data_IF_683672242155
#
_entry.id   IF_683672242155
#
_cell.length_a   1.000
_cell.length_b   1.000
_cell.length_c   1.000
_cell.angle_alpha   90.00
_cell.angle_beta   90.00
_cell.angle_gamma   90.00
#
_symmetry.space_group_name_H-M   'P 1'
#
loop_
_entity.id
_entity.type
_entity.pdbx_description
1 polymer ?
#
# COMPACT_ATOMS: atom_id res chain seq x y z
N UNK A 1 -15.76 19.90 -24.75
CA UNK A 1 -15.80 18.96 -24.41
C UNK A 1 -15.10 17.93 -24.96
N UNK A 2 -14.34 16.48 -24.03
CA UNK A 2 -14.51 15.54 -24.73
C UNK A 2 -15.46 14.22 -24.36
N UNK A 3 -16.19 13.43 -24.89
CA UNK A 3 -17.32 12.45 -24.54
C UNK A 3 -16.52 11.12 -25.15
N UNK A 4 -16.93 9.74 -23.91
CA UNK A 4 -16.45 8.98 -23.67
C UNK A 4 -17.09 7.96 -23.51
N UNK A 5 -17.24 6.22 -24.08
CA UNK A 5 -18.55 5.46 -24.04
C UNK A 5 -17.95 4.80 -23.07
N UNK A 6 -16.65 4.96 -22.95
CA UNK A 6 -16.38 3.41 -21.83
C UNK A 6 -15.30 3.40 -20.92
N UNK A 7 -14.64 2.65 -20.22
CA UNK A 7 -13.57 2.89 -19.16
C UNK A 7 -12.30 3.28 -19.85
N UNK A 8 -12.25 2.90 -21.08
CA UNK A 8 -11.10 3.63 -21.97
C UNK A 8 -11.15 4.83 -21.88
N UNK A 9 -9.78 5.55 -21.78
CA UNK A 9 -10.08 6.97 -22.44
C UNK A 9 -9.72 7.40 -23.27
N UNK A 10 -9.91 7.12 -24.67
CA UNK A 10 -10.14 6.91 -26.04
C UNK A 10 -11.87 7.78 -26.34
N UNK A 11 -11.56 9.39 -26.50
CA UNK A 11 -12.77 10.13 -26.68
C UNK A 11 -13.58 9.68 -28.57
N UNK A 12 -14.16 10.00 -28.41
CA UNK A 12 -15.29 9.60 -29.69
C UNK A 12 -15.17 10.53 -30.57
N UNK A 13 -14.42 10.36 -32.45
CA UNK A 13 -14.74 11.11 -33.24
C UNK A 13 -15.48 11.79 -33.94
N UNK A 14 -16.25 12.52 -34.13
CA UNK A 14 -17.62 12.46 -34.75
C UNK A 14 -17.34 13.06 -36.19
N UNK A 15 -17.70 12.80 -37.05
CA UNK A 15 -17.53 13.43 -38.49
C UNK A 15 -19.27 13.50 -39.15
N UNK A 16 -19.25 14.38 -40.00
CA UNK A 16 -20.72 14.28 -40.90
C UNK A 16 -20.42 13.40 -41.68
N UNK A 17 -21.65 12.36 -41.58
CA UNK A 17 -21.42 11.04 -42.70
C UNK A 17 -21.79 11.27 -44.01
N UNK A 18 -20.84 11.36 -44.87
CA UNK A 18 -20.93 11.40 -46.38
C UNK A 18 -21.67 10.93 -46.68
N UNK A 19 -22.88 11.35 -47.63
CA UNK A 19 -23.54 10.44 -47.86
C UNK A 19 -23.68 10.56 -49.75
N UNK A 20 -22.84 9.24 -50.14
CA UNK A 20 -22.69 8.54 -51.38
C UNK A 20 -23.68 7.85 -52.05
N UNK A 21 -24.30 8.56 -52.88
CA UNK A 21 -26.02 8.62 -53.96
C UNK A 21 -25.07 7.11 -54.73
N UNK A 22 -24.91 6.14 -54.28
CA UNK A 22 -24.00 4.98 -54.89
C UNK A 22 -25.47 3.89 -55.68
N UNK A 23 -26.60 4.36 -55.94
CA UNK A 23 -27.24 3.14 -55.46
C UNK A 23 -27.80 3.35 -57.00
N UNK A 24 -27.91 4.50 -57.90
CA UNK A 24 -27.87 4.44 -59.22
C UNK A 24 -26.59 4.50 -60.59
N UNK A 25 -25.84 4.46 -59.65
CA UNK A 25 -24.39 5.44 -60.00
C UNK A 25 -24.30 6.27 -61.20
N UNK A 26 -23.29 6.10 -62.39
CA UNK A 26 -23.20 7.15 -63.46
C UNK A 26 -23.82 6.54 -64.65
N UNK A 27 -25.32 6.65 -64.85
CA UNK A 27 -25.56 5.95 -66.36
C UNK A 27 -25.35 6.48 -67.44
N UNK A 28 -24.97 5.66 -68.65
CA UNK A 28 -24.64 6.63 -69.65
C UNK A 28 -25.27 7.59 -70.28
N UNK A 29 -26.48 7.45 -69.94
CA UNK A 29 -27.68 8.79 -70.65
C UNK A 29 -27.46 9.92 -69.79
N UNK A 30 -26.99 10.05 -68.53
CA UNK A 30 -26.40 11.24 -67.90
C UNK A 30 -25.09 12.01 -68.46
N UNK A 31 -24.33 10.95 -69.11
CA UNK A 31 -23.36 11.66 -70.16
C UNK A 31 -23.28 12.49 -71.41
N UNK A 32 -22.53 13.83 -70.87
CA UNK A 32 -22.63 14.93 -72.05
C UNK A 32 -22.10 14.49 -73.50
N UNK A 33 -23.46 13.52 -73.95
CA UNK A 33 -23.12 13.04 -75.22
C UNK A 33 -22.59 13.70 -76.30
N UNK A 34 -22.58 15.16 -76.09
CA UNK A 34 -22.23 16.46 -77.12
C UNK A 34 -20.78 16.99 -76.79
N UNK A 35 -20.25 16.76 -75.75
CA UNK A 35 -18.66 16.94 -75.50
C UNK A 35 -17.63 16.18 -76.47
N UNK A 36 -16.89 17.28 -77.28
CA UNK A 36 -16.25 16.22 -78.01
C UNK A 36 -14.77 15.30 -77.53
N UNK A 37 -14.42 15.34 -76.12
CA UNK A 37 -14.09 14.63 -74.90
C UNK A 37 -14.54 13.10 -74.89
N UNK A 38 -16.07 13.62 -75.12
CA UNK A 38 -16.93 12.03 -74.85
C UNK A 38 -16.64 11.52 -75.97
N UNK A 39 -16.51 11.52 -76.96
CA UNK A 39 -16.02 10.66 -78.60
C UNK A 39 -14.88 10.25 -78.66
N UNK A 40 -13.97 11.60 -78.16
CA UNK A 40 -12.39 11.20 -78.15
C UNK A 40 -12.13 10.02 -77.49
N UNK A 41 -12.55 9.95 -76.06
CA UNK A 41 -12.30 8.99 -75.11
C UNK A 41 -13.00 7.89 -75.57
N UNK A 42 -13.99 7.71 -76.42
CA UNK A 42 -14.45 6.60 -76.23
C UNK A 42 -14.31 6.05 -78.03
N UNK A 43 -13.37 6.65 -78.66
CA UNK A 43 -13.06 6.63 -80.14
C UNK A 43 -12.07 5.02 -79.99
N UNK A 44 -11.59 4.60 -78.67
CA UNK A 44 -10.46 3.67 -78.65
C UNK A 44 -11.38 2.47 -77.86
N UNK A 45 -11.85 1.55 -77.71
CA UNK A 45 -12.63 0.62 -76.77
C UNK A 45 -11.68 0.09 -75.40
N UNK A 46 -12.23 -0.42 -75.12
CA UNK A 46 -11.53 -1.65 -73.55
C UNK A 46 -9.91 -2.34 -74.40
N UNK A 47 -9.15 -1.80 -74.12
CA UNK A 47 -8.30 -2.90 -74.24
C UNK A 47 -6.68 -3.47 -73.88
N UNK A 48 -6.15 -4.11 -73.85
CA UNK A 48 -5.04 -4.33 -73.18
C UNK A 48 -3.43 -3.82 -74.13
N UNK A 49 -3.00 -2.55 -73.52
CA UNK A 49 -2.03 -2.18 -74.29
C UNK A 49 -0.73 -3.19 -74.70
N UNK A 50 -0.10 -3.47 -75.94
CA UNK A 50 1.03 -4.13 -76.08
C UNK A 50 2.04 -3.52 -75.49
N UNK A 51 2.77 -4.89 -75.60
CA UNK A 51 4.00 -4.64 -74.76
C UNK A 51 5.13 -3.51 -75.69
N UNK A 52 5.79 -2.82 -75.05
CA UNK A 52 6.60 -1.72 -75.72
C UNK A 52 6.37 -0.88 -76.13
N UNK A 53 4.57 -0.68 -76.47
CA UNK A 53 4.21 0.30 -77.03
C UNK A 53 3.55 1.64 -75.98
N UNK A 54 3.71 2.86 -76.36
CA UNK A 54 3.88 4.23 -75.73
C UNK A 54 2.58 3.69 -74.47
N UNK A 55 1.97 3.20 -74.94
CA UNK A 55 0.08 2.95 -74.02
C UNK A 55 0.59 1.86 -72.76
N UNK A 56 1.60 1.16 -73.33
CA UNK A 56 2.13 0.17 -72.13
C UNK A 56 2.80 1.01 -71.70
N UNK A 57 3.87 1.77 -72.05
CA UNK A 57 5.04 2.38 -70.99
C UNK A 57 4.20 3.53 -69.94
N UNK A 58 3.40 4.15 -70.74
CA UNK A 58 3.04 4.99 -70.01
C UNK A 58 1.83 4.99 -68.98
N UNK A 59 1.08 3.71 -68.82
CA UNK A 59 0.27 2.97 -68.33
C UNK A 59 1.21 2.44 -67.54
N UNK A 60 2.55 1.67 -67.20
CA UNK A 60 3.00 1.06 -66.85
C UNK A 60 3.50 2.57 -65.38
N UNK A 61 4.24 3.46 -65.76
CA UNK A 61 4.41 4.63 -64.97
C UNK A 61 3.31 5.13 -63.94
N UNK A 62 1.95 4.95 -64.50
CA UNK A 62 0.83 5.72 -64.00
C UNK A 62 0.83 4.26 -62.86
N UNK A 63 0.68 2.54 -63.00
CA UNK A 63 0.70 1.38 -61.69
C UNK A 63 1.68 2.10 -61.08
N UNK A 64 2.86 2.18 -61.22
CA UNK A 64 4.02 2.95 -60.59
C UNK A 64 3.66 3.97 -59.14
N UNK A 65 3.33 5.08 -60.29
CA UNK A 65 2.68 6.02 -59.05
C UNK A 65 1.60 5.29 -58.18
N UNK A 66 0.79 4.78 -58.43
CA UNK A 66 -0.56 3.72 -57.53
C UNK A 66 0.10 3.53 -56.26
N UNK A 67 1.17 2.36 -57.02
CA UNK A 67 2.29 1.79 -56.10
C UNK A 67 2.30 2.58 -54.97
N UNK A 68 3.49 3.73 -55.36
CA UNK A 68 3.97 4.52 -54.30
C UNK A 68 2.85 5.38 -53.43
N UNK A 69 1.63 5.85 -53.78
CA UNK A 69 0.81 6.28 -53.06
C UNK A 69 0.64 5.45 -52.27
N UNK A 70 -0.04 4.36 -52.49
CA UNK A 70 -0.30 3.00 -51.90
C UNK A 70 0.62 2.64 -50.62
N UNK A 71 1.61 2.45 -51.06
CA UNK A 71 3.00 2.29 -49.97
C UNK A 71 3.20 3.26 -49.31
N UNK A 72 3.44 4.31 -49.22
CA UNK A 72 3.05 5.83 -48.77
C UNK A 72 1.98 5.56 -47.35
N UNK A 73 0.66 6.00 -48.39
CA UNK A 73 -0.37 5.42 -47.28
C UNK A 73 -0.43 4.50 -46.17
N UNK A 74 -0.33 3.15 -46.89
CA UNK A 74 0.21 1.83 -45.88
C UNK A 74 0.96 2.79 -44.54
N UNK A 75 2.64 3.49 -45.11
CA UNK A 75 3.09 3.32 -43.95
C UNK A 75 2.99 4.46 -43.40
N UNK A 76 2.13 5.78 -43.46
CA UNK A 76 1.38 6.63 -42.64
C UNK A 76 0.38 5.85 -41.51
N UNK A 77 -0.26 5.20 -41.55
CA UNK A 77 -1.23 4.09 -41.08
C UNK A 77 -0.66 3.35 -40.07
N UNK A 78 0.30 2.60 -40.66
CA UNK A 78 1.09 1.76 -39.68
C UNK A 78 1.81 3.12 -38.57
N UNK A 79 2.74 3.99 -39.17
CA UNK A 79 2.70 5.31 -38.15
C UNK A 79 2.23 5.34 -36.91
N UNK A 80 1.45 5.99 -37.26
CA UNK A 80 -0.18 6.31 -36.41
C UNK A 80 -1.01 5.41 -35.76
N UNK A 81 -0.95 4.01 -36.03
CA UNK A 81 -1.00 2.94 -35.34
C UNK A 81 -0.18 2.43 -34.03
N UNK A 82 1.13 2.44 -34.26
CA UNK A 82 2.35 3.01 -33.59
C UNK A 82 2.49 3.66 -32.37
N UNK A 83 1.97 5.06 -33.14
CA UNK A 83 2.09 6.00 -32.07
C UNK A 83 0.82 6.07 -31.00
N UNK A 84 -0.65 5.42 -31.58
CA UNK A 84 -1.31 5.24 -30.48
C UNK A 84 -1.27 3.81 -29.63
N UNK A 85 -0.48 2.81 -29.79
CA UNK A 85 -0.41 1.75 -29.24
C UNK A 85 0.80 2.38 -28.23
N UNK A 86 1.45 3.71 -28.37
CA UNK A 86 2.95 3.69 -27.64
C UNK A 86 1.86 4.58 -26.54
N UNK A 87 1.17 5.70 -27.23
CA UNK A 87 0.41 7.12 -26.25
C UNK A 87 -0.54 5.60 -25.16
N UNK A 88 -1.23 4.75 -25.75
CA UNK A 88 -1.78 3.78 -24.61
C UNK A 88 -1.35 2.85 -24.10
N UNK A 89 -0.05 2.68 -24.19
CA UNK A 89 1.10 1.66 -22.87
C UNK A 89 1.37 3.00 -22.03
N UNK A 90 1.60 4.03 -22.25
CA UNK A 90 2.24 5.54 -21.60
C UNK A 90 0.95 6.08 -20.64
N UNK A 91 -0.38 5.83 -20.63
CA UNK A 91 -1.47 6.18 -19.94
C UNK A 91 -1.86 5.12 -19.34
N UNK A 92 -1.75 3.81 -19.56
CA UNK A 92 -1.84 2.40 -18.58
C UNK A 92 -0.47 2.84 -17.68
N UNK A 93 0.63 2.59 -18.34
CA UNK A 93 1.98 2.67 -17.24
C UNK A 93 1.65 4.01 -16.31
N UNK A 94 1.08 5.05 -16.30
CA UNK A 94 1.31 6.48 -15.69
C UNK A 94 -0.41 5.79 -14.53
N UNK A 95 -1.30 5.16 -14.90
CA UNK A 95 -2.60 4.85 -14.55
C UNK A 95 -1.66 3.66 -13.13
N UNK A 96 -1.02 2.87 -13.46
CA UNK A 96 -0.33 2.08 -12.83
C UNK A 96 0.45 2.58 -11.56
N UNK A 97 1.05 3.56 -11.96
CA UNK A 97 2.43 4.43 -10.89
C UNK A 97 0.92 5.27 -9.86
N UNK A 98 0.29 6.02 -10.45
CA UNK A 98 -0.93 6.52 -9.44
C UNK A 98 -1.46 5.40 -8.28
N UNK A 99 -2.04 4.71 -9.17
CA UNK A 99 -3.03 3.45 -8.31
C UNK A 99 -1.73 2.67 -6.94
N UNK A 100 -0.49 2.67 -7.40
CA UNK A 100 0.43 2.34 -6.34
C UNK A 100 0.88 3.10 -5.39
N UNK A 101 1.31 4.19 -5.72
CA UNK A 101 1.44 5.41 -4.88
C UNK A 101 0.49 5.55 -4.12
N UNK A 102 -0.85 5.67 -4.23
CA UNK A 102 -2.12 5.80 -3.56
C UNK A 102 -2.00 4.89 -2.53
N UNK A 103 -2.00 3.30 -2.75
CA UNK A 103 -1.59 2.12 -1.92
C UNK A 103 -0.40 2.36 -0.77
N UNK A 104 0.55 3.18 -1.16
CA UNK A 104 1.72 3.62 -0.75
C UNK A 104 1.21 4.56 0.57
N UNK A 105 0.82 5.28 -0.05
CA UNK A 105 0.13 6.69 0.94
C UNK A 105 -0.95 6.05 1.93
N UNK A 106 -1.63 4.93 1.59
CA UNK A 106 -2.15 4.34 2.42
C UNK A 106 -1.55 3.42 3.51
N UNK A 107 -0.77 2.90 3.56
CA UNK A 107 0.05 1.72 4.21
C UNK A 107 1.09 3.21 5.14
N UNK A 108 1.53 3.79 4.38
CA UNK A 108 2.01 4.86 5.19
C UNK A 108 1.16 5.83 6.18
N UNK A 109 0.19 5.79 6.03
CA UNK A 109 -0.93 6.49 6.86
C UNK A 109 -1.06 5.27 8.09
N UNK A 110 -1.55 4.46 7.74
CA UNK A 110 -1.40 2.96 8.31
C UNK A 110 -0.66 2.87 9.66
N UNK A 111 0.62 2.66 9.23
CA UNK A 111 1.54 3.01 9.70
C UNK A 111 2.21 3.85 10.87
N UNK A 112 1.69 4.85 10.42
CA UNK A 112 2.08 6.26 11.15
C UNK A 112 1.03 6.19 12.11
N UNK A 113 -0.34 5.32 12.14
CA UNK A 113 -1.91 5.65 13.06
C UNK A 113 -1.43 4.28 14.28
N UNK A 114 -0.48 3.57 13.77
CA UNK A 114 -0.02 2.45 14.62
C UNK A 114 0.82 2.73 15.61
N UNK A 115 1.72 3.66 14.85
CA UNK A 115 2.88 3.85 15.40
C UNK A 115 2.60 5.05 16.76
N UNK A 116 1.22 6.03 16.16
CA UNK A 116 0.74 6.84 17.06
C UNK A 116 0.45 5.72 18.26
N UNK A 117 -0.76 4.90 17.95
CA UNK A 117 -1.32 4.28 19.23
C UNK A 117 -0.26 3.46 20.16
N UNK A 118 0.64 2.62 19.65
CA UNK A 118 2.46 2.17 20.45
C UNK A 118 2.54 3.43 21.07
N UNK A 119 2.74 4.14 20.84
CA UNK A 119 3.25 5.35 21.72
C UNK A 119 2.51 5.99 22.80
N UNK A 120 1.29 6.29 22.32
CA UNK A 120 -0.03 6.08 23.46
C UNK A 120 -0.21 5.66 24.24
N UNK A 121 0.15 3.93 24.12
CA UNK A 121 0.12 2.64 24.80
C UNK A 121 1.38 2.77 26.01
N UNK A 122 2.41 2.88 25.23
CA UNK A 122 3.83 3.16 26.08
C UNK A 122 3.46 4.13 27.19
N UNK A 123 2.93 5.19 26.74
CA UNK A 123 3.27 6.70 27.93
C UNK A 123 1.87 6.12 28.95
N UNK A 124 0.83 5.23 28.43
CA UNK A 124 0.52 5.18 29.38
C UNK A 124 0.62 3.93 30.21
N UNK A 125 1.34 3.37 29.75
CA UNK A 125 2.01 1.78 31.04
C UNK A 125 3.30 2.67 31.12
N UNK A 126 4.19 3.43 31.17
CA UNK A 126 4.80 4.11 31.71
C UNK A 126 4.45 4.97 32.93
N UNK A 127 3.40 5.81 32.87
CA UNK A 127 2.29 6.38 33.75
C UNK A 127 1.78 5.44 35.09
N UNK A 128 1.46 4.13 34.45
CA UNK A 128 0.72 3.04 35.60
C UNK A 128 1.76 2.28 36.77
N UNK A 129 3.15 2.38 35.69
CA UNK A 129 4.38 1.19 36.04
C UNK A 129 4.57 2.99 37.42
N UNK A 130 4.68 3.99 36.75
CA UNK A 130 5.43 5.39 37.90
C UNK A 130 4.53 5.29 39.22
N UNK A 131 2.72 5.05 38.85
CA UNK A 131 1.87 5.23 39.87
C UNK A 131 1.84 4.02 40.85
N UNK A 132 1.99 2.65 40.05
CA UNK A 132 2.36 1.93 41.13
C UNK A 132 3.35 1.84 41.96
N UNK A 133 4.40 2.44 41.37
CA UNK A 133 6.10 2.82 42.13
C UNK A 133 5.80 3.45 43.29
N UNK A 134 4.95 4.50 42.99
CA UNK A 134 4.80 5.56 44.27
C UNK A 134 4.22 4.93 45.53
N UNK A 135 2.88 4.58 44.90
CA UNK A 135 1.95 3.27 45.60
C UNK A 135 2.80 2.60 46.89
N UNK A 136 3.56 1.71 45.99
CA UNK A 136 4.81 0.70 46.60
C UNK A 136 5.24 1.60 47.36
N UNK A 137 6.43 2.51 47.03
CA UNK A 137 6.99 3.44 47.87
C UNK A 137 6.27 4.06 49.30
N UNK A 138 5.00 4.64 48.80
CA UNK A 138 3.93 4.99 50.25
C UNK A 138 4.04 3.87 51.43
N UNK A 139 3.62 2.48 50.31
CA UNK A 139 3.63 1.53 51.52
C UNK A 139 4.62 0.66 52.14
N UNK A 140 5.49 1.17 51.21
CA UNK A 140 6.87 0.72 52.06
C UNK A 140 6.94 1.99 53.11
N UNK A 141 7.15 3.38 52.94
CA UNK A 141 7.38 3.91 54.19
C UNK A 141 6.38 3.97 55.76
N UNK A 142 5.02 3.45 55.04
CA UNK A 142 4.33 2.71 56.07
C UNK A 142 4.45 1.72 56.82
N UNK A 143 4.94 0.71 56.23
CA UNK A 143 5.29 -0.53 56.66
C UNK A 143 6.75 -0.64 57.62
N UNK A 144 7.58 0.61 56.92
CA UNK A 144 8.77 1.42 57.58
C UNK A 144 8.84 1.66 59.36
N UNK A 145 7.51 2.28 58.72
CA UNK A 145 6.84 3.35 60.22
C UNK A 145 6.31 2.14 61.35
N UNK A 146 5.86 1.56 60.79
CA UNK A 146 4.86 0.10 61.56
C UNK A 146 5.89 -0.14 62.19
N UNK A 147 7.23 -0.90 61.47
CA UNK A 147 8.44 -1.50 62.07
C UNK A 147 9.13 -0.75 62.98
N UNK A 148 8.97 0.26 62.93
CA UNK A 148 10.09 1.44 63.38
C UNK A 148 9.56 1.33 65.39
N UNK A 149 7.97 1.80 64.97
CA UNK A 149 7.05 1.95 66.37
C UNK A 149 6.63 0.34 66.69
N UNK A 150 6.85 -1.09 66.48
CA UNK A 150 7.24 -2.24 66.72
C UNK A 150 8.39 -2.10 67.67
N UNK A 151 9.42 -1.89 67.18
CA UNK A 151 10.56 -1.89 67.28
C UNK A 151 10.85 -1.16 68.63
N UNK A 152 10.56 0.04 68.70
CA UNK A 152 10.41 0.76 70.02
C UNK A 152 9.60 -0.09 70.95
N UNK A 153 8.44 -0.53 70.64
CA UNK A 153 7.78 -0.91 71.90
C UNK A 153 8.12 -2.54 71.95
N UNK A 154 9.06 -2.76 71.46
CA UNK A 154 9.69 -4.18 71.49
C UNK A 154 11.19 -3.50 73.13
N UNK A 155 11.53 -3.13 72.32
CA UNK A 155 12.69 -2.17 73.46
C UNK A 155 12.30 -1.84 74.66
N UNK A 156 11.40 -1.23 74.62
CA UNK A 156 10.85 -0.50 75.73
C UNK A 156 10.19 -2.06 76.50
N UNK A 157 9.58 -2.92 76.09
CA UNK A 157 9.59 -4.10 76.78
C UNK A 157 10.87 -4.64 77.05
N UNK A 158 11.70 -4.75 76.36
CA UNK A 158 12.89 -6.11 76.89
C UNK A 158 13.53 -5.06 77.87
N UNK A 159 13.53 -3.90 77.79
CA UNK A 159 14.10 -2.78 78.86
C UNK A 159 13.40 -2.76 80.13
N UNK A 160 11.76 -2.92 79.91
CA UNK A 160 11.05 -3.43 81.22
C UNK A 160 11.25 -5.24 81.78
N UNK A 161 11.53 -5.90 80.80
CA UNK A 161 11.79 -7.08 80.96
C UNK A 161 13.18 -7.08 82.10
N UNK A 162 14.11 -6.57 81.28
CA UNK A 162 15.92 -6.08 82.22
C UNK A 162 15.25 -5.78 83.64
N UNK A 163 14.66 -4.18 83.46
CA UNK A 163 14.15 -3.94 84.89
C UNK A 163 13.31 -4.98 85.68
N UNK A 164 12.54 -5.82 85.32
CA UNK A 164 11.55 -7.07 85.68
C UNK A 164 12.61 -7.96 86.42
N UNK A 165 12.95 -8.87 85.28
CA UNK A 165 14.62 -9.66 85.82
C UNK A 165 15.36 -8.74 86.72
N UNK A 166 15.72 -8.01 86.65
CA UNK A 166 17.03 -6.92 87.76
C UNK A 166 16.01 -6.66 88.89
N UNK A 167 14.43 -6.44 89.17
CA UNK A 167 13.68 -5.82 90.09
C UNK A 167 13.51 -7.64 91.02
N UNK A 168 13.60 -8.75 90.46
CA UNK A 168 13.11 -10.27 91.03
C UNK A 168 14.01 -10.84 91.10
N UNK A 169 15.62 -10.06 90.78
CA UNK A 169 16.97 -10.25 91.63
C UNK A 169 17.10 -9.96 92.30
N UNK A 170 16.41 -8.23 92.57
CA UNK A 170 16.52 -7.62 93.89
C UNK A 170 15.55 -8.07 94.88
N UNK A 171 14.32 -8.67 94.62
CA UNK A 171 13.79 -9.21 95.53
C UNK A 171 13.82 -10.39 96.00
N UNK A 172 14.40 -11.19 94.86
CA UNK A 172 15.82 -12.43 95.38
C UNK A 172 16.61 -12.01 96.93
N UNK A 173 17.16 -10.89 96.54
CA UNK A 173 18.46 -10.67 97.45
C UNK A 173 17.11 -10.14 98.81
N UNK A 174 16.17 -9.10 98.96
CA UNK A 174 15.40 -9.03 99.72
C UNK A 174 14.26 -10.33 100.64
N UNK A 175 14.42 -10.74 99.68
CA UNK A 175 13.96 -12.19 100.32
C UNK A 175 14.82 -13.18 100.35
N UNK A 176 16.17 -12.70 100.73
CA UNK A 176 16.88 -13.90 101.85
C UNK A 176 17.35 -12.91 102.87
N UNK A 177 16.54 -11.76 102.90
CA UNK A 177 16.78 -10.63 104.19
C UNK A 177 15.25 -11.23 105.03
N UNK A 178 14.25 -10.74 104.18
CA UNK A 178 12.83 -11.31 104.95
C UNK A 178 12.56 -13.15 105.57
N UNK A 179 12.94 -13.73 106.43
CA UNK A 179 13.42 -15.21 106.98
C UNK A 179 12.37 -14.54 108.34
N UNK A 180 10.82 -14.23 108.11
CA UNK A 180 10.30 -13.67 109.05
C UNK A 180 8.60 -13.77 108.44
N UNK A 181 8.21 -14.71 108.83
CA UNK A 181 6.58 -15.13 109.31
C UNK A 181 5.53 -14.91 107.50
N UNK A 182 4.63 -16.04 107.06
CA UNK A 182 3.78 -16.77 107.66
C UNK A 182 2.69 -16.55 106.65
N UNK A 183 2.31 -18.37 107.06
CA UNK A 183 1.24 -19.03 106.55
C UNK A 183 0.28 -18.26 105.26
N UNK A 184 -0.03 -19.50 104.12
CA UNK A 184 -1.68 -20.15 104.15
C UNK A 184 -2.05 -19.49 102.79
N UNK A 185 -2.56 -20.93 102.18
CA UNK A 185 -3.82 -20.52 101.17
C UNK A 185 -4.03 -21.03 99.62
N UNK A 186 -4.28 -22.07 99.78
CA UNK A 186 -5.31 -22.39 98.49
C UNK A 186 -5.94 -21.67 97.75
N UNK A 187 -6.15 -22.43 96.11
CA UNK A 187 -6.96 -22.84 95.63
C UNK A 187 -6.98 -22.91 93.87
N UNK A 188 -7.26 -24.15 93.77
CA UNK A 188 -7.78 -24.91 92.33
C UNK A 188 -8.57 -24.01 91.40
N UNK A 189 -8.59 -24.43 89.93
CA UNK A 189 -9.57 -24.31 89.13
C UNK A 189 -9.37 -24.74 87.59
N UNK A 190 -9.06 -25.57 86.95
CA UNK A 190 -8.90 -25.72 85.37
C UNK A 190 -10.06 -25.65 84.91
N UNK A 191 -10.34 -26.11 83.53
CA UNK A 191 -10.96 -26.38 82.57
C UNK A 191 -11.04 -25.85 81.37
N UNK A 192 -11.14 -27.36 80.25
CA UNK A 192 -11.70 -27.04 79.05
C UNK A 192 -11.05 -26.15 77.87
N UNK A 193 -10.92 -26.32 76.79
CA UNK A 193 -11.81 -27.58 75.68
C UNK A 193 -11.26 -27.02 74.17
N UNK A 194 -10.71 -28.11 73.54
CA UNK A 194 -11.81 -28.95 72.33
C UNK A 194 -11.71 -27.62 71.51
N UNK A 195 -11.76 -28.86 70.15
CA UNK A 195 -11.21 -29.98 69.39
C UNK A 195 -12.03 -29.88 68.05
N UNK A 196 -11.61 -30.18 66.96
CA UNK A 196 -12.20 -30.31 65.77
C UNK A 196 -12.23 -29.31 64.61
N UNK A 197 -11.74 -29.57 63.48
CA UNK A 197 -12.11 -30.11 62.26
C UNK A 197 -12.75 -29.56 61.52
N UNK A 198 -12.57 -28.79 60.45
CA UNK A 198 -12.28 -29.65 59.55
C UNK A 198 -12.90 -29.77 57.94
N UNK A 199 -12.77 -29.12 57.13
CA UNK A 199 -13.34 -29.61 55.25
C UNK A 199 -11.73 -28.32 54.76
N UNK A 200 -11.46 -28.59 53.59
CA UNK A 200 -11.31 -29.77 53.06
C UNK A 200 -12.56 -29.58 51.51
N UNK A 201 -11.86 -28.99 50.76
CA UNK A 201 -12.40 -29.08 49.23
C UNK A 201 -11.25 -27.87 48.02
N UNK A 202 -10.99 -28.55 47.50
CA UNK A 202 -10.24 -27.60 46.47
C UNK A 202 -10.56 -27.83 45.44
N UNK A 203 -11.23 -26.70 44.72
CA UNK A 203 -11.15 -26.37 43.25
C UNK A 203 -10.65 -25.88 42.70
N UNK A 204 -10.05 -26.46 41.53
CA UNK A 204 -8.54 -25.84 40.37
C UNK A 204 -9.05 -25.10 39.78
N UNK A 205 -8.05 -24.21 38.74
CA UNK A 205 -7.90 -23.46 37.92
C UNK A 205 -8.04 -23.75 36.48
N UNK A 206 -9.71 -22.88 36.35
CA UNK A 206 -10.32 -22.81 34.70
C UNK A 206 -9.05 -22.54 33.57
N UNK A 207 -9.15 -23.02 32.85
CA UNK A 207 -8.54 -22.92 31.64
C UNK A 207 -9.39 -22.22 30.55
N UNK A 208 -8.70 -21.58 29.66
CA UNK A 208 -9.76 -20.76 28.68
C UNK A 208 -9.46 -21.44 27.28
N UNK A 209 -10.50 -21.17 26.50
CA UNK A 209 -10.71 -21.92 25.25
C UNK A 209 -9.85 -21.52 24.47
N UNK A 210 -8.93 -22.73 24.18
CA UNK A 210 -8.49 -21.97 22.49
C UNK A 210 -8.87 -22.61 21.22
N UNK A 211 -9.15 -20.98 20.55
CA UNK A 211 -9.80 -20.83 19.50
C UNK A 211 -8.75 -20.59 18.39
N UNK A 212 -7.80 -22.03 17.87
CA UNK A 212 -6.96 -22.41 16.33
C UNK A 212 -7.63 -21.41 15.62
N UNK A 213 -7.23 -20.64 14.44
CA UNK A 213 -7.18 -20.13 12.71
C UNK A 213 -6.26 -20.95 12.82
N UNK A 214 -6.57 -21.68 11.33
CA UNK A 214 -5.91 -22.30 10.72
C UNK A 214 -5.17 -20.89 9.16
N UNK A 215 -3.97 -21.07 9.36
CA UNK A 215 -3.25 -20.46 8.42
C UNK A 215 -2.46 -21.58 7.55
N UNK A 216 -2.78 -22.11 6.50
CA UNK A 216 -2.21 -22.98 5.68
C UNK A 216 -1.10 -22.23 5.16
N UNK A 217 0.12 -22.43 4.95
CA UNK A 217 1.78 -22.28 4.56
C UNK A 217 1.24 -23.06 3.02
N UNK A 218 1.76 -22.66 1.99
CA UNK A 218 2.51 -22.89 0.99
C UNK A 218 3.27 -22.26 0.60
N UNK A 219 4.57 -23.24 0.66
CA UNK A 219 5.83 -22.83 0.41
C UNK A 219 5.91 -23.62 -0.82
N UNK A 220 6.56 -23.26 -1.88
CA UNK A 220 7.10 -23.64 -3.12
C UNK A 220 8.34 -22.92 -3.43
N UNK A 221 9.40 -22.75 -3.32
CA UNK A 221 10.45 -22.20 -3.19
C UNK A 221 11.11 -21.68 -4.76
N UNK A 222 11.72 -20.90 -5.01
CA UNK A 222 12.68 -20.82 -6.08
C UNK A 222 13.93 -19.53 -5.18
N UNK A 223 14.70 -20.40 -5.13
CA UNK A 223 16.38 -19.75 -4.76
C UNK A 223 16.64 -19.56 -6.20
N UNK A 224 17.65 -18.94 -6.56
CA UNK A 224 18.85 -17.45 -5.18
C UNK A 224 18.82 -16.64 -6.88
N UNK A 225 19.75 -15.29 -6.20
CA UNK A 225 20.72 -14.60 -6.53
C UNK A 225 21.10 -14.01 -7.49
N UNK A 226 21.35 -12.61 -7.97
CA UNK A 226 22.18 -11.64 -8.37
C UNK A 226 22.07 -10.48 -8.02
N UNK A 227 22.70 -10.00 -7.09
CA UNK A 227 23.42 -8.83 -7.31
C UNK A 227 23.32 -7.62 -7.90
N UNK A 228 23.52 -6.26 -6.94
CA UNK A 228 24.54 -5.09 -7.65
C UNK A 228 22.97 -4.36 -7.66
N UNK A 229 23.45 -2.71 -7.04
CA UNK A 229 23.89 -1.11 -7.20
C UNK A 229 22.63 -0.54 -7.94
N UNK A 230 21.64 0.03 -6.54
CA UNK A 230 20.98 0.76 -6.48
C UNK A 230 22.01 2.25 -6.70
N UNK A 231 21.84 3.02 -7.94
CA UNK A 231 21.76 4.38 -8.15
C UNK A 231 20.72 5.04 -8.44
N UNK A 232 20.65 5.60 -7.95
CA UNK A 232 19.03 6.72 -7.55
C UNK A 232 19.28 7.66 -8.96
N UNK A 233 18.68 7.18 -9.39
CA UNK A 233 18.11 8.56 -10.48
C UNK A 233 16.90 9.14 -10.06
N UNK A 234 17.08 10.69 -10.02
CA UNK A 234 16.06 11.03 -9.50
C UNK A 234 14.55 11.31 -11.01
N UNK A 235 13.41 10.65 -10.56
CA UNK A 235 12.51 10.37 -11.00
C UNK A 235 11.69 11.83 -10.83
N UNK A 236 11.73 12.53 -12.63
CA UNK A 236 11.23 14.04 -12.32
C UNK A 236 9.42 13.93 -12.54
N UNK A 237 8.51 14.85 -11.75
CA UNK A 237 6.92 14.24 -12.01
C UNK A 237 7.02 14.73 -13.91
N UNK A 238 6.39 13.67 -14.42
CA UNK A 238 5.87 13.68 -15.78
C UNK A 238 4.98 14.91 -15.89
N UNK A 239 5.51 16.13 -17.20
CA UNK A 239 5.20 17.14 -17.60
C UNK A 239 4.39 16.81 -18.78
N UNK A 240 3.04 16.51 -19.28
CA UNK A 240 2.18 16.79 -20.41
C UNK A 240 2.47 17.69 -21.61
N UNK A 241 3.34 19.13 -20.73
CA UNK A 241 3.78 19.87 -21.76
C UNK A 241 5.09 20.05 -22.91
N UNK A 242 5.60 18.79 -22.51
CA UNK A 242 6.51 18.26 -23.85
C UNK A 242 6.56 17.08 -24.90
N UNK A 243 4.86 17.47 -25.28
CA UNK A 243 4.60 16.81 -26.42
C UNK A 243 4.77 17.38 -27.52
N UNK A 244 4.57 19.08 -27.18
CA UNK A 244 4.86 19.85 -28.52
C UNK A 244 6.14 20.33 -28.99
N UNK A 245 6.43 19.47 -29.65
CA UNK A 245 7.92 19.16 -30.03
C UNK A 245 8.25 18.54 -31.71
N UNK A 246 7.24 17.77 -32.07
CA UNK A 246 7.32 17.15 -33.21
C UNK A 246 6.33 17.32 -34.37
N UNK A 247 5.59 18.31 -34.73
CA UNK A 247 5.48 18.05 -36.28
C UNK A 247 5.74 17.93 -36.98
N UNK A 248 5.65 17.03 -37.83
CA UNK A 248 6.27 16.62 -39.34
C UNK A 248 6.10 17.89 -39.95
N UNK A 249 7.26 18.19 -39.89
CA UNK A 249 7.20 19.64 -41.42
C UNK A 249 7.54 18.25 -42.58
N UNK A 250 6.31 18.15 -42.93
CA UNK A 250 6.55 17.55 -44.19
C UNK A 250 7.06 18.57 -45.71
N UNK A 251 8.06 18.38 -46.02
CA UNK A 251 8.87 19.85 -46.85
C UNK A 251 8.01 19.03 -48.26
N UNK A 252 6.36 19.87 -48.64
CA UNK A 252 6.11 19.51 -49.72
C UNK A 252 6.72 20.10 -51.39
N UNK A 253 7.86 20.46 -51.04
CA UNK A 253 8.35 21.33 -51.96
C UNK A 253 9.60 20.06 -52.25
N UNK A 254 9.74 19.33 -51.78
CA UNK A 254 10.85 18.24 -51.61
C UNK A 254 10.04 17.32 -52.67
N UNK A 255 8.79 17.18 -52.46
CA UNK A 255 7.97 15.82 -52.77
C UNK A 255 7.36 16.46 -53.71
N UNK A 256 7.60 17.93 -54.36
CA UNK A 256 6.94 18.49 -56.20
C UNK A 256 8.07 18.15 -56.80
N UNK A 257 8.99 18.49 -56.17
CA UNK A 257 10.87 18.68 -56.81
C UNK A 257 10.93 17.00 -57.77
N UNK A 258 11.29 15.76 -56.53
CA UNK A 258 11.07 14.64 -56.86
C UNK A 258 9.96 14.20 -57.82
N UNK A 259 8.69 14.28 -57.91
CA UNK A 259 7.99 14.14 -59.22
C UNK A 259 8.34 14.92 -60.22
N UNK A 260 8.61 16.06 -59.94
CA UNK A 260 9.04 16.94 -61.66
C UNK A 260 10.08 16.60 -62.48
N UNK A 261 11.24 15.76 -61.66
CA UNK A 261 12.77 15.36 -61.75
C UNK A 261 12.06 13.92 -62.44
N UNK A 262 11.13 13.29 -62.06
CA UNK A 262 11.43 11.88 -62.58
C UNK A 262 9.96 11.97 -63.70
N UNK A 263 9.70 12.94 -64.43
CA UNK A 263 8.74 13.59 -65.37
C UNK A 263 9.64 13.88 -66.32
N UNK A 264 10.69 14.24 -66.03
CA UNK A 264 11.58 14.99 -67.21
C UNK A 264 12.95 13.66 -67.79
N UNK A 265 12.37 12.72 -67.00
CA UNK A 265 13.45 11.33 -67.77
C UNK A 265 12.93 10.76 -68.04
#
# INVERSE_FOLDING_TARGET
DLFFLTSSLRPCVVQPFEINEDDDGLPDKSLNKKSPEFHHERGVGPRFAELGSFEHEYGTRWKQLHELFKTKQDALKRELKMEEEKLEAQMEYARYEHETELLRQELRKRESDNERKKMEWEMREKQAEEMRKRDEESMRRQQNEMQSRMLRQEEEMRRRQQENTLFMQAQQLNSLLDQQEGFGGNNNGGNSGGGGNGNGNGNGPNNPQNKRHNWVHNNKGRDSNSTESAKSNPTLPFNIQQIEGLGANIDWNAVKGFLYNTLQS
#
